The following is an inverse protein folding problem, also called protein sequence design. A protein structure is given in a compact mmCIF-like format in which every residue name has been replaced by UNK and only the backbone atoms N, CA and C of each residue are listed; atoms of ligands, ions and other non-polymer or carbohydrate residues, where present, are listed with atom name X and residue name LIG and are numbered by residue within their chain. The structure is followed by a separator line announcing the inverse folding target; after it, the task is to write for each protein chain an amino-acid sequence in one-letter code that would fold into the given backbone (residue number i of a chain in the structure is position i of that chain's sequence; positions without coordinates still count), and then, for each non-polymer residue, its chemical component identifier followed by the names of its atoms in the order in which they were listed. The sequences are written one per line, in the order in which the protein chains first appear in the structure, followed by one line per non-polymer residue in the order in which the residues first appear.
data_IF_098808407997
#
_entry.id   IF_098808407997
#
_cell.length_a   1.000
_cell.length_b   1.000
_cell.length_c   1.000
_cell.angle_alpha   90.00
_cell.angle_beta   90.00
_cell.angle_gamma   90.00
#
_symmetry.space_group_name_H-M   'P 1'
#
loop_
_entity.id
_entity.type
_entity.pdbx_description
1 polymer ?
#
# COMPACT_ATOMS: atom_id res chain seq x y z
N UNK A 1 -13.26 -20.18 -20.91
CA UNK A 1 -14.35 -19.77 -20.33
C UNK A 1 -13.59 -18.89 -18.45
N UNK A 2 -12.54 -18.66 -18.00
CA UNK A 2 -12.13 -17.91 -17.00
C UNK A 2 -11.99 -16.80 -16.75
N UNK A 3 -11.92 -16.04 -17.59
CA UNK A 3 -11.63 -14.58 -17.13
C UNK A 3 -13.32 -13.73 -16.88
N UNK A 4 -14.35 -14.18 -16.30
CA UNK A 4 -15.53 -13.75 -16.34
C UNK A 4 -15.59 -13.94 -14.89
N UNK A 5 -15.80 -15.60 -14.44
CA UNK A 5 -15.96 -15.59 -12.87
C UNK A 5 -15.16 -14.69 -12.08
N UNK A 6 -13.89 -13.97 -12.62
CA UNK A 6 -13.26 -13.44 -11.82
C UNK A 6 -13.13 -12.31 -10.87
N UNK A 7 -13.51 -11.45 -12.20
CA UNK A 7 -13.99 -10.05 -12.08
C UNK A 7 -15.33 -10.02 -11.35
N UNK A 8 -16.06 -10.59 -10.96
CA UNK A 8 -17.52 -11.00 -10.44
C UNK A 8 -17.05 -10.97 -8.84
N UNK A 9 -16.03 -11.99 -8.50
CA UNK A 9 -15.43 -12.00 -7.01
C UNK A 9 -14.81 -10.88 -6.61
N UNK A 10 -14.31 -9.88 -7.96
CA UNK A 10 -13.16 -9.20 -7.09
C UNK A 10 -14.35 -7.52 -6.44
N UNK A 11 -15.31 -7.51 -7.80
CA UNK A 11 -16.25 -6.66 -7.39
C UNK A 11 -17.33 -7.01 -5.61
N UNK A 12 -17.25 -8.14 -5.42
CA UNK A 12 -17.91 -8.89 -4.10
C UNK A 12 -16.72 -8.71 -2.72
N UNK A 13 -15.47 -9.18 -3.32
CA UNK A 13 -14.82 -8.29 -2.47
C UNK A 13 -14.39 -6.92 -1.54
N UNK A 14 -14.56 -6.32 -2.89
CA UNK A 14 -14.30 -4.94 -3.07
C UNK A 14 -15.76 -4.23 -2.03
N UNK A 15 -17.28 -4.51 -2.31
CA UNK A 15 -18.25 -4.31 -1.68
C UNK A 15 -18.24 -5.13 -0.49
N UNK A 16 -17.56 -6.33 -0.14
CA UNK A 16 -18.02 -6.67 1.52
C UNK A 16 -16.72 -5.85 2.38
N UNK A 17 -15.87 -5.23 1.62
CA UNK A 17 -14.88 -4.93 2.65
C UNK A 17 -15.44 -2.93 2.80
N UNK A 18 -15.89 -2.52 2.10
CA UNK A 18 -16.69 -1.36 2.23
C UNK A 18 -17.60 -1.47 3.25
N UNK A 19 -18.86 -2.38 2.84
CA UNK A 19 -19.31 -2.85 4.56
C UNK A 19 -18.99 -3.01 5.22
N UNK A 20 -17.66 -3.54 5.71
CA UNK A 20 -16.87 -4.09 7.05
C UNK A 20 -17.34 -5.28 6.99
N UNK A 21 -17.65 -6.36 6.12
CA UNK A 21 -17.94 -7.51 6.21
C UNK A 21 -16.73 -8.18 6.25
N UNK A 22 -15.51 -7.61 5.66
CA UNK A 22 -14.10 -8.12 5.23
C UNK A 22 -12.94 -6.84 5.71
N UNK A 23 -12.04 -7.41 6.86
CA UNK A 23 -11.37 -6.70 7.46
C UNK A 23 -10.48 -6.09 6.31
N UNK A 24 -9.65 -4.71 6.60
CA UNK A 24 -8.67 -4.08 5.77
C UNK A 24 -7.43 -5.39 5.72
N UNK A 25 -7.06 -6.02 6.49
CA UNK A 25 -6.11 -7.13 6.07
C UNK A 25 -6.61 -8.23 4.87
N UNK A 26 -7.50 -8.71 5.46
CA UNK A 26 -8.31 -9.69 4.06
C UNK A 26 -8.09 -9.50 2.86
N UNK A 27 -9.23 -7.79 2.85
CA UNK A 27 -9.30 -7.09 1.55
C UNK A 27 -7.81 -7.01 0.37
N UNK A 28 -6.08 -6.63 1.82
CA UNK A 28 -5.37 -6.00 0.91
C UNK A 28 -4.43 -7.77 0.57
N UNK A 29 -5.14 -8.79 1.58
CA UNK A 29 -4.44 -10.33 0.94
C UNK A 29 -5.06 -10.17 -0.60
N UNK A 30 -6.74 -10.11 -0.55
CA UNK A 30 -7.14 -10.43 -1.52
C UNK A 30 -6.97 -9.84 -2.94
N UNK A 31 -6.55 -8.63 -3.05
CA UNK A 31 -5.64 -7.93 -3.70
C UNK A 31 -4.08 -8.10 -4.30
N UNK A 32 -3.50 -8.49 -2.70
CA UNK A 32 -1.92 -9.07 -3.54
C UNK A 32 -1.84 -10.71 -4.48
N UNK A 33 -2.94 -11.18 -3.98
CA UNK A 33 -3.22 -12.32 -4.72
C UNK A 33 -4.00 -12.20 -6.19
N UNK A 34 -4.79 -11.42 -6.37
CA UNK A 34 -5.46 -10.98 -7.97
C UNK A 34 -3.95 -10.01 -8.31
N UNK A 35 -3.09 -9.93 -8.23
CA UNK A 35 -2.03 -9.16 -8.78
C UNK A 35 -0.42 -10.07 -8.78
N UNK A 36 -1.31 -11.23 -8.55
CA UNK A 36 -0.22 -12.63 -8.70
C UNK A 36 0.84 -12.73 -7.32
N UNK A 37 0.71 -11.93 -6.34
CA UNK A 37 1.64 -12.62 -5.31
C UNK A 37 1.42 -13.04 -4.69
N UNK A 38 2.45 -13.96 -4.16
CA UNK A 38 2.58 -15.38 -3.15
C UNK A 38 3.65 -15.30 -2.32
N UNK A 39 3.27 -16.38 -1.29
CA UNK A 39 4.47 -16.52 -0.22
C UNK A 39 5.07 -17.64 -0.82
N UNK A 40 5.40 -18.16 -1.95
CA UNK A 40 6.04 -19.18 -2.57
C UNK A 40 7.30 -18.63 -3.31
N UNK A 41 7.36 -17.45 -3.65
CA UNK A 41 8.15 -16.43 -4.74
C UNK A 41 8.80 -15.19 -4.07
N UNK A 42 9.49 -15.22 -3.53
CA UNK A 42 10.04 -14.04 -2.58
C UNK A 42 10.50 -12.72 -3.55
N UNK A 43 10.32 -13.17 -5.15
CA UNK A 43 10.39 -11.59 -5.62
C UNK A 43 9.19 -11.13 -6.06
N UNK A 44 7.76 -12.01 -5.83
CA UNK A 44 6.33 -11.27 -5.32
C UNK A 44 5.29 -11.81 -4.76
N UNK A 45 6.40 -11.41 -3.20
CA UNK A 45 5.90 -11.14 -2.04
C UNK A 45 4.42 -10.49 -1.33
N UNK A 46 3.80 -10.95 -1.10
CA UNK A 46 2.77 -10.02 -0.32
C UNK A 46 3.46 -8.25 -0.05
N UNK A 47 2.23 -7.42 -0.52
CA UNK A 47 3.11 -6.26 0.01
C UNK A 47 1.75 -5.58 0.79
N UNK A 48 2.66 -4.86 1.62
CA UNK A 48 1.28 -4.46 2.85
C UNK A 48 1.91 -2.87 3.41
N UNK A 49 1.20 -1.74 2.94
CA UNK A 49 1.97 -0.67 3.33
C UNK A 49 2.10 -0.34 4.79
N UNK A 50 3.26 -0.02 5.27
CA UNK A 50 3.48 0.71 6.93
C UNK A 50 2.49 1.83 6.89
N UNK A 51 1.91 1.17 8.43
CA UNK A 51 0.96 1.91 8.78
C UNK A 51 1.29 3.10 10.02
N UNK A 52 2.29 2.49 10.50
CA UNK A 52 3.00 3.98 11.55
C UNK A 52 3.72 4.56 10.99
N UNK A 53 4.19 6.17 11.98
CA UNK A 53 5.09 6.83 11.13
C UNK A 53 5.65 6.78 12.83
N UNK A 54 4.86 6.81 14.13
CA UNK A 54 5.85 6.97 15.44
C UNK A 54 6.75 5.80 15.55
N UNK A 55 7.82 5.10 15.95
CA UNK A 55 8.42 4.72 16.60
C UNK A 55 9.47 5.11 17.93
N UNK A 56 9.17 6.13 18.21
CA UNK A 56 10.42 6.47 19.06
C UNK A 56 8.91 6.69 20.78
N UNK A 57 8.03 7.45 20.36
CA UNK A 57 7.03 7.36 21.76
C UNK A 57 7.10 5.96 22.58
N UNK A 58 6.88 6.36 23.70
CA UNK A 58 6.73 4.85 24.66
C UNK A 58 5.65 4.95 24.87
N UNK A 59 4.41 5.24 24.36
CA UNK A 59 3.01 4.79 24.08
C UNK A 59 2.33 5.61 22.94
N UNK A 60 1.61 4.91 21.73
CA UNK A 60 1.30 5.25 20.60
C UNK A 60 -0.13 5.78 20.83
N UNK A 61 -0.01 6.88 20.64
CA UNK A 61 -1.06 7.83 20.40
C UNK A 61 -2.17 7.38 19.23
N UNK A 62 -3.00 6.65 19.15
CA UNK A 62 -4.01 5.98 17.94
C UNK A 62 -4.57 6.98 18.12
N UNK A 63 -5.17 8.21 18.49
CA UNK A 63 -6.17 9.02 18.34
C UNK A 63 -5.34 10.67 17.34
N UNK A 64 -3.73 10.53 17.63
CA UNK A 64 -3.12 11.60 16.92
C UNK A 64 -2.62 11.17 15.35
N UNK A 65 -3.43 12.12 13.89
CA UNK A 65 -2.83 11.71 12.84
C UNK A 65 -1.72 11.49 12.53
N UNK A 66 -0.83 12.42 13.54
CA UNK A 66 0.81 12.11 13.42
C UNK A 66 1.01 10.53 13.66
N UNK A 67 0.46 9.66 14.85
CA UNK A 67 1.17 8.36 14.71
C UNK A 67 0.73 7.64 13.19
N UNK A 68 0.40 8.07 12.46
CA UNK A 68 -0.22 7.58 10.88
C UNK A 68 0.56 7.70 9.81
N UNK A 69 0.98 7.20 9.37
CA UNK A 69 1.52 7.27 7.99
C UNK A 69 0.78 7.97 6.54
N UNK A 70 0.96 8.68 5.70
CA UNK A 70 0.09 8.94 4.65
C UNK A 70 -0.04 8.26 4.13
N UNK A 71 -1.29 7.59 3.73
CA UNK A 71 -1.23 6.69 2.83
C UNK A 71 -1.47 7.15 1.18
N UNK A 72 -1.99 8.61 1.26
CA UNK A 72 -1.88 8.61 -0.38
C UNK A 72 -0.46 9.09 -0.93
N UNK A 73 0.40 9.14 0.01
CA UNK A 73 1.94 8.86 -0.43
C UNK A 73 3.16 7.79 -0.40
N UNK A 74 3.89 7.62 -1.58
CA UNK A 74 4.79 6.74 -1.36
C UNK A 74 5.59 6.67 -0.37
N UNK A 75 6.21 5.54 0.20
CA UNK A 75 7.40 5.75 1.03
C UNK A 75 8.08 6.45 0.91
N UNK A 76 8.90 7.10 -0.29
CA UNK A 76 9.74 7.99 -0.63
C UNK A 76 9.21 9.41 -0.33
N UNK A 77 7.99 9.51 -0.52
CA UNK A 77 7.50 10.71 -0.59
C UNK A 77 7.03 11.11 0.86
N UNK A 78 7.40 10.27 2.01
CA UNK A 78 6.50 10.70 3.71
C UNK A 78 7.16 11.80 4.30
N UNK A 79 8.28 12.41 3.72
CA UNK A 79 8.55 13.70 3.64
C UNK A 79 9.09 14.47 2.72
N UNK A 80 9.22 16.26 3.30
CA UNK A 80 9.28 16.80 2.18
C UNK A 80 10.72 16.95 1.33
N UNK A 81 11.51 16.65 2.57
CA UNK A 81 13.27 16.85 1.75
C UNK A 81 13.47 15.66 1.38
N UNK A 82 12.58 14.37 1.75
CA UNK A 82 12.80 12.86 0.63
C UNK A 82 12.47 13.42 -0.94
N UNK A 83 10.97 13.54 -0.96
CA UNK A 83 10.22 13.88 -2.06
C UNK A 83 11.24 14.87 -3.05
N UNK A 84 11.97 15.80 -2.42
CA UNK A 84 12.63 16.96 -3.22
C UNK A 84 13.50 15.89 -3.61
N UNK A 85 14.09 15.05 -2.90
CA UNK A 85 15.69 14.37 -3.33
C UNK A 85 15.41 13.76 -4.91
N UNK A 86 13.90 12.48 -4.58
CA UNK A 86 13.87 11.93 -5.38
C UNK A 86 13.01 12.40 -6.69
N UNK A 87 12.17 13.75 -6.86
CA UNK A 87 12.05 14.55 -7.83
C UNK A 87 13.17 15.30 -8.73
N UNK A 88 13.87 15.65 -7.65
CA UNK A 88 15.60 15.88 -8.17
C UNK A 88 16.11 15.10 -9.61
N UNK A 89 16.33 13.53 -8.61
CA UNK A 89 17.30 12.77 -9.14
C UNK A 89 16.38 12.20 -10.80
N UNK A 90 14.96 12.25 -10.61
CA UNK A 90 14.30 12.03 -11.63
C UNK A 90 14.40 12.58 -12.88
N UNK A 91 14.56 14.16 -12.65
CA UNK A 91 14.91 14.83 -13.77
C UNK A 91 16.18 14.60 -14.26
N UNK A 92 17.39 15.05 -13.32
CA UNK A 92 18.73 14.66 -13.54
C UNK A 92 18.78 13.71 -14.71
N UNK A 93 18.10 12.10 -14.52
CA UNK A 93 18.32 11.40 -15.43
C UNK A 93 17.20 11.32 -16.70
N UNK A 94 16.30 12.48 -16.33
CA UNK A 94 15.30 12.39 -17.84
C UNK A 94 16.41 13.94 -18.77
N UNK A 95 17.21 14.79 -17.93
CA UNK A 95 18.10 15.29 -18.84
C UNK A 95 19.15 14.96 -19.27
N UNK A 96 19.96 14.09 -18.81
CA UNK A 96 20.87 12.87 -19.15
C UNK A 96 20.76 12.03 -20.66
N UNK A 97 19.63 12.17 -20.80
CA UNK A 97 19.20 10.93 -21.39
C UNK A 97 18.67 11.85 -23.05
#
# INVERSE_FOLDING_TARGET
MSRFHRRLGEKAATQKWQKGEMSNFEYLMHLNTLAGRTYNDLMQYPVFPWILADYDSEELNLTNARTFRDLSKPMGAQTEERKEKFVQRYFEIDNDG
#
